data_IF_399336031350
#
_entry.id   IF_399336031350
#
_cell.length_a   1.000
_cell.length_b   1.000
_cell.length_c   1.000
_cell.angle_alpha   90.00
_cell.angle_beta   90.00
_cell.angle_gamma   90.00
#
_symmetry.space_group_name_H-M   'P 1'
#
loop_
_entity.id
_entity.type
_entity.pdbx_description
1 polymer ?
#
# COMPACT_ATOMS: atom_id res chain seq x y z
N UNK A 1 13.50 -22.08 17.43
CA UNK A 1 12.63 -21.80 16.77
C UNK A 1 13.03 -21.00 15.68
N UNK A 2 13.57 -20.88 14.48
CA UNK A 2 13.87 -20.18 13.47
C UNK A 2 12.73 -19.98 12.36
N UNK A 3 11.72 -20.98 12.49
CA UNK A 3 10.21 -21.08 11.63
C UNK A 3 9.27 -20.22 12.31
N UNK A 4 9.23 -19.88 13.17
CA UNK A 4 8.45 -19.00 13.65
C UNK A 4 8.83 -17.36 14.10
N UNK A 5 10.02 -17.54 13.95
CA UNK A 5 10.70 -16.02 13.85
C UNK A 5 9.83 -15.63 12.29
N UNK A 6 10.30 -16.55 11.22
CA UNK A 6 10.04 -16.25 9.75
C UNK A 6 8.74 -16.37 9.60
N UNK A 7 7.64 -16.82 10.37
CA UNK A 7 6.21 -17.22 10.08
C UNK A 7 5.75 -15.24 10.67
N UNK A 8 6.26 -15.07 11.74
CA UNK A 8 5.68 -13.99 12.29
C UNK A 8 6.62 -12.62 11.46
N UNK A 9 7.08 -12.53 10.76
CA UNK A 9 7.62 -11.53 10.43
C UNK A 9 7.00 -11.56 8.92
N UNK A 10 6.63 -12.77 8.57
CA UNK A 10 5.92 -12.69 7.02
C UNK A 10 4.86 -12.30 7.34
N UNK A 11 3.64 -12.87 8.63
CA UNK A 11 2.43 -12.16 9.15
C UNK A 11 2.14 -10.68 8.88
N UNK A 12 3.76 -10.01 10.13
CA UNK A 12 3.57 -8.74 10.06
C UNK A 12 3.51 -8.05 8.81
N UNK A 13 4.49 -8.54 7.83
CA UNK A 13 4.58 -8.15 6.58
C UNK A 13 2.96 -7.98 6.15
N UNK A 14 2.40 -9.08 5.66
CA UNK A 14 0.59 -9.52 5.37
C UNK A 14 0.02 -7.79 6.14
N UNK A 15 0.42 -8.00 7.05
CA UNK A 15 -0.87 -7.01 7.76
C UNK A 15 -0.73 -5.86 7.12
N UNK A 16 0.67 -5.41 6.78
CA UNK A 16 0.92 -3.91 6.59
C UNK A 16 0.32 -3.53 5.56
N UNK A 17 0.73 -5.03 4.47
CA UNK A 17 0.07 -4.52 2.70
C UNK A 17 -1.25 -4.65 3.29
N UNK A 18 -1.97 -5.25 4.07
CA UNK A 18 -3.35 -5.46 4.08
C UNK A 18 -4.05 -4.09 4.50
N UNK A 19 -3.29 -3.41 5.76
CA UNK A 19 -3.57 -2.31 6.21
C UNK A 19 -3.32 -0.94 4.80
N UNK A 20 -1.93 -1.06 4.11
CA UNK A 20 -2.04 -0.06 3.17
C UNK A 20 -2.97 -0.33 2.17
N UNK A 21 -3.92 -1.71 1.51
CA UNK A 21 -4.72 -1.71 0.75
C UNK A 21 -5.75 -1.03 1.37
N UNK A 22 -6.44 -1.30 2.80
CA UNK A 22 -7.24 -0.42 3.17
C UNK A 22 -7.52 0.86 3.04
N UNK A 23 -6.35 1.62 3.62
CA UNK A 23 -5.99 3.22 3.19
C UNK A 23 -6.63 3.13 2.11
N UNK A 24 -5.96 2.82 0.91
CA UNK A 24 -6.04 3.25 -0.15
C UNK A 24 -8.05 2.95 -1.09
N UNK A 25 -8.18 2.07 -0.24
CA UNK A 25 -9.85 1.86 -0.64
C UNK A 25 -10.46 2.80 0.08
N UNK A 26 -10.23 3.23 1.33
CA UNK A 26 -11.11 4.25 2.59
C UNK A 26 -10.85 5.38 1.35
N UNK A 27 -9.36 6.37 1.24
CA UNK A 27 -9.33 6.91 0.21
C UNK A 27 -9.88 7.01 -0.78
N UNK A 28 -10.11 6.24 -1.49
CA UNK A 28 -10.82 5.93 -2.63
C UNK A 28 -12.21 6.33 -2.62
N UNK A 29 -12.71 5.58 -1.70
CA UNK A 29 -14.45 5.96 -1.33
C UNK A 29 -14.74 7.55 -0.69
N UNK A 30 -13.96 7.64 0.06
CA UNK A 30 -13.98 9.04 0.49
C UNK A 30 -14.39 9.98 -0.70
N UNK A 31 -13.23 9.70 -1.81
CA UNK A 31 -13.37 11.20 -2.91
C UNK A 31 -13.59 10.51 -4.01
N UNK A 32 -14.74 9.69 -3.70
CA UNK A 32 -15.69 8.91 -4.75
C UNK A 32 -14.74 8.69 -6.03
N UNK A 33 -13.92 7.79 -5.70
CA UNK A 33 -13.13 7.65 -6.69
C UNK A 33 -12.59 6.10 -6.90
N UNK A 34 -13.07 5.62 -9.01
CA UNK A 34 -12.80 4.40 -8.80
C UNK A 34 -11.89 3.98 -9.74
N UNK A 35 -11.48 2.77 -9.71
CA UNK A 35 -10.09 2.31 -9.99
C UNK A 35 -10.06 2.78 -11.50
N UNK A 36 -11.00 3.01 -12.27
CA UNK A 36 -10.25 3.74 -13.54
C UNK A 36 -10.01 4.79 -13.31
N UNK A 37 -10.98 6.15 -12.65
CA UNK A 37 -10.41 6.91 -12.52
C UNK A 37 -8.82 7.70 -11.30
N UNK A 38 -8.75 6.40 -10.81
CA UNK A 38 -7.59 6.48 -10.00
C UNK A 38 -6.56 6.12 -10.84
N UNK A 39 -6.88 4.59 -11.87
CA UNK A 39 -5.45 4.98 -12.71
C UNK A 39 -5.14 5.09 -13.65
N UNK A 40 -6.26 6.21 -14.54
CA UNK A 40 -5.77 7.07 -14.79
C UNK A 40 -4.63 8.32 -14.54
N UNK A 41 -4.95 8.74 -13.33
CA UNK A 41 -4.70 10.08 -12.43
C UNK A 41 -2.93 9.52 -12.17
N UNK A 42 -3.12 7.93 -12.19
CA UNK A 42 -1.65 7.89 -11.46
C UNK A 42 -0.43 6.84 -12.09
N UNK A 43 -1.20 7.08 -13.81
CA UNK A 43 -0.57 6.45 -14.74
C UNK A 43 -0.27 5.31 -14.49
N UNK A 44 -1.19 4.56 -14.12
CA UNK A 44 -1.38 2.74 -14.05
C UNK A 44 -2.01 2.16 -14.95
N UNK A 45 -1.93 1.24 -15.36
CA UNK A 45 -2.71 0.58 -16.59
C UNK A 45 -4.26 0.36 -15.18
N UNK A 46 -5.32 0.00 -15.75
CA UNK A 46 -6.44 -0.17 -14.71
C UNK A 46 -6.69 -1.61 -14.04
N UNK A 47 -6.59 -2.65 -14.79
CA UNK A 47 -5.97 -3.68 -14.44
C UNK A 47 -4.95 -4.32 -13.72
N UNK A 48 -3.97 -3.93 -14.01
CA UNK A 48 -3.20 -3.61 -12.82
C UNK A 48 -3.13 -2.81 -11.24
N UNK A 49 -3.48 -1.72 -11.88
CA UNK A 49 -4.07 -1.14 -10.21
C UNK A 49 -4.54 -1.89 -9.57
N UNK A 50 -5.79 -2.30 -10.29
CA UNK A 50 -6.73 -3.15 -9.84
C UNK A 50 -6.04 -4.44 -8.89
N UNK A 51 -5.37 -5.12 -9.59
CA UNK A 51 -4.50 -6.41 -9.12
C UNK A 51 -3.34 -5.93 -8.14
N UNK A 52 -2.92 -4.61 -7.94
CA UNK A 52 -2.36 -4.00 -7.36
C UNK A 52 -2.79 -3.29 -6.16
N UNK A 53 -4.19 -2.65 -6.08
CA UNK A 53 -4.52 -2.90 -4.86
C UNK A 53 -5.49 -4.07 -4.10
N UNK A 54 -5.61 -5.27 -4.65
CA UNK A 54 -5.31 -6.65 -3.86
C UNK A 54 -4.41 -7.47 -3.31
N UNK A 55 -3.29 -7.19 -4.06
CA UNK A 55 -1.84 -6.96 -3.83
C UNK A 55 -0.79 -6.46 -3.22
N UNK A 56 -0.99 -5.28 -2.38
CA UNK A 56 -0.12 -3.93 -2.52
C UNK A 56 0.96 -4.59 -2.23
N UNK A 57 2.03 -5.76 -1.71
CA UNK A 57 3.32 -5.67 -2.26
C UNK A 57 3.68 -5.61 -3.24
N UNK A 58 2.60 -5.54 -4.41
CA UNK A 58 3.38 -5.43 -5.81
C UNK A 58 3.40 -4.33 -6.15
N UNK A 59 3.00 -3.63 -5.39
CA UNK A 59 3.61 -2.16 -6.12
C UNK A 59 4.53 -1.46 -6.72
N UNK A 60 5.14 -0.91 -7.19
CA UNK A 60 6.51 -0.55 -7.54
C UNK A 60 5.76 1.05 -6.63
N UNK A 61 7.33 0.98 -6.31
CA UNK A 61 7.60 2.38 -5.54
C UNK A 61 7.26 3.28 -5.92
N UNK A 62 7.52 3.66 -7.31
CA UNK A 62 6.89 5.08 -7.95
C UNK A 62 5.58 4.96 -8.04
N UNK A 63 4.73 3.65 -8.40
CA UNK A 63 3.57 3.33 -8.65
C UNK A 63 2.60 3.75 -7.14
N UNK A 64 3.28 3.84 -6.21
CA UNK A 64 2.61 3.76 -5.01
C UNK A 64 2.83 5.55 -4.78
N UNK A 65 3.77 6.29 -4.70
CA UNK A 65 3.89 7.57 -4.74
C UNK A 65 2.86 8.33 -5.26
N UNK A 66 2.82 8.01 -6.52
CA UNK A 66 1.91 8.30 -7.60
C UNK A 66 0.53 8.23 -7.02
N UNK A 67 0.31 6.73 -6.55
CA UNK A 67 -1.10 7.11 -6.05
C UNK A 67 -1.56 7.30 -4.33
N UNK A 68 -0.61 7.67 -4.40
CA UNK A 68 -0.42 8.12 -2.80
C UNK A 68 -0.34 10.02 -3.11
N UNK A 69 0.01 10.21 -4.08
CA UNK A 69 0.04 12.07 -4.68
C UNK A 69 -1.41 12.24 -4.68
N UNK A 70 -2.30 11.11 -5.68
CA UNK A 70 -3.19 11.81 -5.81
C UNK A 70 -4.38 11.52 -5.23
N UNK A 71 -4.40 10.38 -3.99
CA UNK A 71 -5.18 10.27 -2.92
C UNK A 71 -4.80 11.45 -2.10
N UNK A 72 -3.63 12.66 -1.72
CA UNK A 72 -3.59 13.66 -1.12
C UNK A 72 -2.75 13.32 -0.19
N UNK A 73 -2.63 12.14 0.10
CA UNK A 73 -1.70 11.44 1.11
C UNK A 73 0.08 11.42 0.73
N UNK A 74 0.56 11.46 2.12
CA UNK A 74 2.41 11.59 2.18
C UNK A 74 2.44 10.67 3.49
N UNK A 75 3.16 10.08 2.16
CA UNK A 75 4.05 8.83 3.14
C UNK A 75 5.47 9.08 3.65
N UNK A 76 5.28 9.63 4.92
CA UNK A 76 6.72 9.78 5.36
C UNK A 76 7.51 8.36 6.64
N UNK A 77 8.85 8.50 6.65
CA UNK A 77 9.11 7.85 7.38
C UNK A 77 9.88 8.04 8.71
N UNK A 78 9.44 7.16 9.68
CA UNK A 78 9.68 7.67 11.27
C UNK A 78 10.95 6.66 11.90
N UNK A 79 11.76 7.21 12.23
CA UNK A 79 12.85 6.48 12.35
C UNK A 79 12.76 5.85 14.18
N UNK A 80 12.16 4.50 14.13
CA UNK A 80 12.44 3.59 15.34
C UNK A 80 12.91 3.84 16.45
N UNK A 81 12.28 4.29 17.76
CA UNK A 81 13.14 4.41 18.60
C UNK A 81 13.45 3.43 19.44
N UNK A 82 14.64 3.84 20.12
CA UNK A 82 15.15 2.42 20.90
C UNK A 82 15.76 1.33 20.48
N UNK A 83 16.30 0.91 20.92
CA UNK A 83 17.08 -0.20 20.43
C UNK A 83 16.33 -1.53 19.68
N UNK A 84 15.43 -1.79 20.02
CA UNK A 84 15.22 -2.40 19.56
C UNK A 84 14.94 -3.25 18.97
N UNK A 85 14.98 -3.55 18.89
CA UNK A 85 14.80 -4.44 18.90
C UNK A 85 14.80 -5.04 18.88
#
# INVERSE_FOLDING_TARGET
>A
MIRGSVSRSADLLQQRCDYLGSLIDGEMRRYHLNNNTLANKSLIASRTLYDKREHPEKFRLDELYRVMDVLGMKMIFVRREGPDE
#
